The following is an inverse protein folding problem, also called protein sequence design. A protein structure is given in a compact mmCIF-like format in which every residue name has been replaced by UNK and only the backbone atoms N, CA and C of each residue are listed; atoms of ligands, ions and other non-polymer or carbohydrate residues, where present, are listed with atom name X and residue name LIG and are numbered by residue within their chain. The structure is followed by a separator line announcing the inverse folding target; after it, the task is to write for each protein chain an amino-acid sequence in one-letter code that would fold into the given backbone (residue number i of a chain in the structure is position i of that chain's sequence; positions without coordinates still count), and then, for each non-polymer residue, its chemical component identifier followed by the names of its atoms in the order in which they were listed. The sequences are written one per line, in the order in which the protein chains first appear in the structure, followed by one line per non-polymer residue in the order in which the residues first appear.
data_IF_830096403210
#
_entry.id   IF_830096403210
#
_cell.length_a   1.000
_cell.length_b   1.000
_cell.length_c   1.000
_cell.angle_alpha   90.00
_cell.angle_beta   90.00
_cell.angle_gamma   90.00
#
_symmetry.space_group_name_H-M   'P 1'
#
loop_
_entity.id
_entity.type
_entity.pdbx_description
1 polymer ?
#
# COMPACT_ATOMS: atom_id res chain seq x y z
N UNK A 1 -0.10 26.51 24.95
CA UNK A 1 -0.30 25.55 25.23
C UNK A 1 -0.18 24.66 23.72
N UNK A 2 0.83 23.49 24.19
CA UNK A 2 1.75 22.94 23.38
C UNK A 2 0.11 21.80 22.39
N UNK A 3 -0.15 21.87 21.37
CA UNK A 3 -1.26 21.25 20.47
C UNK A 3 -0.62 19.87 20.72
N UNK A 4 -1.97 18.82 21.70
CA UNK A 4 -1.95 17.25 22.21
C UNK A 4 -2.18 17.36 20.61
N UNK A 5 -1.06 16.99 19.73
CA UNK A 5 -1.37 16.47 18.56
C UNK A 5 -0.29 15.43 17.96
N UNK A 6 -0.87 14.90 16.57
CA UNK A 6 -0.28 13.24 16.42
C UNK A 6 0.06 14.14 14.80
N UNK A 7 1.50 14.06 14.09
CA UNK A 7 1.69 13.88 12.95
C UNK A 7 1.46 12.77 12.04
N UNK A 8 1.18 12.33 11.29
CA UNK A 8 0.76 10.83 10.75
C UNK A 8 1.08 11.10 9.18
N UNK A 9 2.05 10.31 9.11
CA UNK A 9 3.12 10.01 7.91
C UNK A 9 2.64 8.73 7.12
N UNK A 10 2.07 8.80 6.20
CA UNK A 10 1.60 7.52 4.71
C UNK A 10 2.63 7.55 3.65
N UNK A 11 4.01 6.98 3.83
CA UNK A 11 4.90 7.31 2.48
C UNK A 11 4.88 6.14 1.92
N UNK A 12 4.35 6.24 0.38
CA UNK A 12 3.87 5.07 -0.45
C UNK A 12 5.46 5.53 -1.81
N UNK A 13 5.42 4.47 -2.38
CA UNK A 13 6.28 4.67 -4.04
C UNK A 13 5.63 5.89 -5.19
N UNK A 14 4.55 6.03 -4.73
CA UNK A 14 4.08 7.00 -5.56
C UNK A 14 3.56 8.35 -5.29
N UNK A 15 2.96 8.47 -3.55
CA UNK A 15 2.46 9.36 -3.28
C UNK A 15 3.11 9.43 -1.77
N UNK A 16 2.42 10.55 -0.77
CA UNK A 16 2.47 11.05 0.42
C UNK A 16 1.91 11.56 0.80
N UNK A 17 1.12 11.49 1.74
CA UNK A 17 -0.20 11.65 2.61
C UNK A 17 0.77 11.98 4.08
N UNK A 18 0.06 13.28 4.78
CA UNK A 18 0.64 13.66 6.37
C UNK A 18 -0.87 14.28 6.58
N UNK A 19 -1.27 13.61 7.97
CA UNK A 19 -2.24 14.81 9.04
C UNK A 19 -1.69 15.20 9.84
N UNK A 20 -2.07 16.06 10.72
CA UNK A 20 -2.02 16.34 11.57
C UNK A 20 -3.20 16.76 12.89
N UNK A 21 -3.14 15.59 13.99
CA UNK A 21 -4.35 15.71 14.26
C UNK A 21 -4.49 15.64 15.91
N UNK A 22 -5.56 16.11 16.11
CA UNK A 22 -5.48 16.62 17.67
C UNK A 22 -5.80 15.37 18.59
N UNK A 23 -5.22 15.18 20.11
CA UNK A 23 -6.15 14.22 20.86
C UNK A 23 -7.60 13.63 20.99
N UNK A 24 -8.58 14.58 20.33
CA UNK A 24 -9.87 14.52 20.43
C UNK A 24 -10.68 14.05 19.31
N UNK A 25 -8.74 13.54 17.96
CA UNK A 25 -9.57 13.64 16.79
C UNK A 25 -9.69 14.22 15.54
N UNK A 26 -9.57 15.60 15.97
CA UNK A 26 -9.62 16.55 14.74
C UNK A 26 -8.43 16.57 13.99
N UNK A 27 -8.54 16.73 12.43
CA UNK A 27 -7.70 17.29 11.60
C UNK A 27 -7.41 18.80 11.81
N UNK A 28 -6.35 18.91 12.17
CA UNK A 28 -5.62 20.32 12.56
C UNK A 28 -5.14 20.46 10.83
N UNK A 29 -4.93 19.97 10.09
CA UNK A 29 -3.95 20.02 8.89
C UNK A 29 -3.60 18.84 8.04
N UNK A 30 -3.33 19.16 6.97
CA UNK A 30 -2.98 18.14 5.62
C UNK A 30 -1.97 18.65 4.91
N UNK A 31 -0.97 17.61 4.09
CA UNK A 31 -0.39 18.12 2.66
C UNK A 31 -0.71 16.73 2.19
N UNK A 32 -0.13 16.61 0.84
CA UNK A 32 0.15 15.44 0.13
C UNK A 32 0.99 15.83 -1.23
N UNK A 33 2.60 15.24 -1.11
CA UNK A 33 3.57 15.01 -1.85
C UNK A 33 3.21 13.51 -2.69
N UNK A 34 4.38 13.83 -3.71
CA UNK A 34 5.00 12.63 -4.33
C UNK A 34 6.03 11.75 -3.64
N UNK A 35 5.47 10.54 -3.99
CA UNK A 35 6.08 9.32 -3.54
C UNK A 35 7.42 9.55 -2.37
N UNK A 36 7.96 9.13 -1.23
CA UNK A 36 8.74 9.21 -0.04
C UNK A 36 9.70 7.97 0.71
N UNK A 37 9.55 6.81 -0.71
CA UNK A 37 10.21 5.92 0.09
C UNK A 37 11.90 5.69 -0.20
N UNK A 38 12.14 5.57 1.08
CA UNK A 38 13.75 5.66 1.09
C UNK A 38 14.48 4.58 0.80
N UNK A 39 13.91 3.51 0.30
CA UNK A 39 14.84 2.48 -0.50
C UNK A 39 14.12 3.00 -2.33
N UNK A 40 13.81 4.02 -2.98
CA UNK A 40 13.54 4.46 -4.16
C UNK A 40 14.76 6.03 -4.50
N UNK A 41 14.01 6.97 -3.24
CA UNK A 41 15.09 8.29 -3.34
C UNK A 41 16.36 8.32 -2.36
N UNK A 42 16.12 7.21 -1.27
CA UNK A 42 17.15 7.64 -0.68
C UNK A 42 17.00 8.22 0.82
N UNK A 43 17.26 7.83 1.81
CA UNK A 43 17.29 8.45 3.70
C UNK A 43 16.88 9.89 3.47
N UNK A 44 18.16 10.81 3.06
CA UNK A 44 18.22 11.83 3.11
C UNK A 44 17.22 12.92 2.19
N UNK A 45 16.69 12.32 1.05
CA UNK A 45 15.74 12.70 0.12
C UNK A 45 14.20 12.81 0.91
N UNK A 46 13.77 11.39 1.30
CA UNK A 46 12.92 11.13 2.06
C UNK A 46 12.98 12.33 3.17
N UNK A 47 13.64 11.86 4.02
CA UNK A 47 13.88 12.99 5.04
C UNK A 47 13.22 14.55 4.78
N UNK A 48 14.22 14.83 3.48
CA UNK A 48 13.45 16.15 2.94
C UNK A 48 12.35 16.69 2.56
N UNK A 49 12.05 15.40 1.55
CA UNK A 49 10.32 15.24 1.21
C UNK A 49 9.10 15.45 2.49
N UNK A 50 9.45 14.72 3.29
CA UNK A 50 8.62 14.62 4.63
C UNK A 50 8.87 15.78 5.29
N UNK A 51 10.22 16.55 5.83
CA UNK A 51 9.81 17.77 6.70
C UNK A 51 9.24 18.88 5.70
N UNK A 52 9.19 18.93 4.48
CA UNK A 52 8.54 19.98 3.36
C UNK A 52 7.19 19.54 3.48
N UNK A 53 6.55 18.78 3.50
CA UNK A 53 5.10 17.90 3.63
C UNK A 53 4.20 18.32 5.10
N UNK A 54 5.34 18.19 6.40
CA UNK A 54 5.18 18.48 7.89
C UNK A 54 4.81 19.86 7.36
N UNK A 55 5.90 20.55 7.24
CA UNK A 55 5.34 21.45 7.55
C UNK A 55 4.41 22.33 6.84
N UNK A 56 4.05 22.38 5.82
CA UNK A 56 2.70 22.64 4.93
C UNK A 56 1.85 21.88 5.51
N UNK A 57 1.50 20.81 6.14
CA UNK A 57 0.31 20.71 6.78
C UNK A 57 0.09 21.32 8.76
N UNK A 58 0.87 21.76 8.59
CA UNK A 58 1.35 22.36 10.20
C UNK A 58 -0.11 24.24 10.16
N UNK A 59 -0.48 23.78 11.14
CA UNK A 59 -0.90 25.37 11.16
C UNK A 59 -0.41 26.80 11.36
N UNK A 60 -0.46 28.05 10.67
CA UNK A 60 0.52 28.68 11.12
C UNK A 60 0.56 29.27 12.49
N UNK A 61 -0.32 29.05 13.31
CA UNK A 61 0.22 29.04 14.81
C UNK A 61 1.10 28.23 15.48
N UNK A 62 1.78 27.23 14.67
CA UNK A 62 2.73 26.84 15.31
C UNK A 62 4.24 26.84 14.87
N UNK A 63 4.93 27.87 14.96
CA UNK A 63 5.97 28.21 14.72
C UNK A 63 7.28 27.47 15.33
N UNK A 64 7.03 27.23 16.69
CA UNK A 64 8.46 26.13 17.07
C UNK A 64 8.14 25.04 17.84
N UNK A 65 9.00 23.85 17.25
CA UNK A 65 9.34 22.63 17.88
C UNK A 65 9.39 22.61 19.38
N UNK A 66 9.03 21.09 19.55
CA UNK A 66 7.99 20.29 18.87
C UNK A 66 7.08 20.88 18.54
N UNK A 67 6.52 20.61 17.56
CA UNK A 67 5.06 20.98 16.65
C UNK A 67 4.11 20.13 17.61
N UNK A 68 4.04 18.68 17.70
CA UNK A 68 3.14 17.44 18.09
C UNK A 68 3.99 16.94 19.43
N UNK A 69 3.37 16.37 20.14
CA UNK A 69 3.70 15.16 20.86
C UNK A 69 3.92 14.10 20.64
N UNK A 70 3.46 13.61 19.24
CA UNK A 70 3.96 12.02 18.64
C UNK A 70 3.98 12.10 17.04
N UNK A 71 4.97 11.59 16.81
CA UNK A 71 5.11 11.31 14.89
C UNK A 71 4.43 9.92 14.50
N UNK A 72 4.14 9.52 13.90
CA UNK A 72 3.63 8.41 13.58
C UNK A 72 4.21 7.90 12.12
N UNK A 73 5.39 7.63 11.96
CA UNK A 73 5.71 7.76 10.23
C UNK A 73 5.37 6.34 9.88
N UNK A 74 5.01 5.94 8.48
CA UNK A 74 4.72 4.59 7.98
C UNK A 74 5.06 4.54 6.50
N UNK A 75 6.20 3.90 6.86
CA UNK A 75 6.47 4.07 4.90
C UNK A 75 7.19 2.74 4.07
N UNK A 76 6.67 2.84 3.18
CA UNK A 76 6.90 2.02 1.73
C UNK A 76 8.54 1.56 2.00
N UNK A 77 8.94 0.55 1.84
CA UNK A 77 10.47 0.10 1.74
C UNK A 77 11.21 -0.05 2.91
N UNK A 78 10.36 -0.21 4.22
CA UNK A 78 11.00 -0.20 5.35
C UNK A 78 10.60 -2.09 5.50
N UNK A 79 11.28 -2.78 4.90
CA UNK A 79 11.30 -4.08 5.35
C UNK A 79 11.96 -4.94 6.43
N UNK A 80 13.26 -4.24 6.43
CA UNK A 80 13.71 -4.77 7.52
C UNK A 80 14.32 -4.08 9.15
N UNK A 81 14.24 -4.60 9.81
CA UNK A 81 14.84 -3.59 11.28
C UNK A 81 16.06 -2.45 11.24
N UNK A 82 16.77 -2.59 10.30
CA UNK A 82 17.84 -1.94 9.74
C UNK A 82 17.58 -0.88 9.09
N UNK A 83 16.71 -1.03 8.30
CA UNK A 83 15.48 0.57 7.47
C UNK A 83 14.94 0.98 8.11
N UNK A 84 14.35 0.65 9.56
CA UNK A 84 13.40 1.23 10.57
C UNK A 84 14.76 1.99 11.40
N UNK A 85 15.77 1.19 11.77
CA UNK A 85 16.49 2.11 12.93
C UNK A 85 17.41 3.62 11.83
N UNK A 86 17.29 3.46 10.91
CA UNK A 86 18.36 4.13 9.89
C UNK A 86 17.41 5.49 9.82
N UNK A 87 15.94 5.39 9.42
CA UNK A 87 15.06 6.05 9.13
C UNK A 87 14.76 6.84 10.53
N UNK A 88 14.29 6.09 11.49
CA UNK A 88 14.27 6.44 13.04
C UNK A 88 14.66 7.57 12.94
N UNK A 89 16.25 7.59 12.84
CA UNK A 89 17.40 8.23 13.51
C UNK A 89 17.28 9.41 13.10
N UNK A 90 16.85 9.47 11.59
CA UNK A 90 17.31 10.40 10.72
C UNK A 90 16.09 11.51 10.85
N UNK A 91 14.20 11.29 11.14
CA UNK A 91 13.46 11.46 11.38
C UNK A 91 13.53 12.09 12.98
N UNK A 92 13.57 11.39 13.87
CA UNK A 92 14.27 11.80 15.40
C UNK A 92 14.74 13.60 15.27
N UNK A 93 15.97 13.54 14.52
CA UNK A 93 17.05 14.77 14.31
C UNK A 93 15.81 16.12 14.03
N UNK A 94 14.81 15.57 13.30
CA UNK A 94 13.89 16.83 12.88
C UNK A 94 13.31 17.28 14.11
N UNK A 95 13.11 16.59 15.18
CA UNK A 95 12.29 17.24 16.87
C UNK A 95 11.17 17.46 16.34
N UNK A 96 10.34 17.13 15.19
CA UNK A 96 8.86 17.24 14.83
C UNK A 96 7.90 16.88 15.91
N UNK A 97 8.31 15.86 16.95
CA UNK A 97 7.88 16.19 18.67
C UNK A 97 8.40 15.16 19.14
N UNK A 98 7.80 15.06 20.46
CA UNK A 98 8.72 14.21 21.28
C UNK A 98 8.87 12.95 21.70
N UNK A 99 8.47 12.22 20.78
CA UNK A 99 8.28 11.15 20.48
C UNK A 99 7.49 10.22 19.04
N UNK A 100 8.68 9.39 18.55
CA UNK A 100 8.18 8.90 17.28
C UNK A 100 8.38 7.76 16.87
N UNK A 101 7.50 7.16 16.28
CA UNK A 101 7.49 5.73 16.01
C UNK A 101 8.00 5.75 13.93
N UNK A 102 8.49 4.71 14.09
CA UNK A 102 8.42 4.51 12.22
C UNK A 102 8.24 3.24 12.17
N UNK A 103 7.58 2.83 10.93
CA UNK A 103 7.54 1.53 10.20
C UNK A 103 6.64 1.21 8.97
N UNK A 104 6.81 0.05 8.89
CA UNK A 104 6.40 0.04 7.39
C UNK A 104 4.44 0.28 6.72
N UNK A 105 4.68 0.49 5.78
CA UNK A 105 3.27 1.50 4.96
C UNK A 105 2.20 0.21 5.24
N UNK A 106 2.54 -1.17 4.95
CA UNK A 106 1.52 -2.07 5.62
C UNK A 106 1.14 -2.10 6.79
N UNK A 107 1.41 -1.51 7.78
CA UNK A 107 0.44 -1.78 9.18
C UNK A 107 -0.21 -0.63 9.13
N UNK A 108 -0.15 0.73 9.00
CA UNK A 108 -0.81 1.82 8.30
C UNK A 108 -2.57 1.28 7.54
N UNK A 109 -2.04 0.64 6.60
CA UNK A 109 -2.96 -0.02 5.67
C UNK A 109 -3.70 -1.04 7.15
N UNK A 110 -3.24 -1.92 7.94
CA UNK A 110 -3.61 -2.63 8.52
C UNK A 110 -4.73 -1.70 9.54
N UNK A 111 -4.08 -0.92 10.43
CA UNK A 111 -4.89 -0.34 11.02
C UNK A 111 -5.67 0.56 10.33
N UNK A 112 -6.09 1.18 9.46
CA UNK A 112 -6.97 1.54 8.73
C UNK A 112 -8.03 0.74 8.91
N UNK A 113 -7.62 -0.33 8.32
CA UNK A 113 -9.33 -0.98 8.28
C UNK A 113 -9.53 -2.13 9.14
N UNK A 114 -8.94 -2.22 9.77
CA UNK A 114 -9.06 -3.08 11.23
C UNK A 114 -9.95 -2.44 12.22
N UNK A 115 -10.17 -2.93 13.30
CA UNK A 115 -11.10 -2.33 15.04
C UNK A 115 -10.09 -1.60 15.50
N UNK A 116 -9.44 -2.59 15.89
CA UNK A 116 -8.24 -2.83 16.79
C UNK A 116 -6.79 -2.70 16.66
N UNK A 117 -6.32 -2.82 15.13
CA UNK A 117 -4.77 -3.17 14.67
C UNK A 117 -4.60 -4.58 14.65
N UNK A 118 -5.57 -5.55 15.28
CA UNK A 118 -5.41 -6.70 14.88
C UNK A 118 -6.01 -7.52 13.69
N UNK A 119 -4.95 -8.16 12.72
CA UNK A 119 -5.28 -8.26 11.42
C UNK A 119 -4.06 -8.88 10.51
N UNK A 120 -4.73 -9.28 9.56
CA UNK A 120 -3.67 -9.17 8.07
C UNK A 120 -4.01 -7.94 7.35
N UNK A 121 -3.10 -7.82 6.76
CA UNK A 121 -2.98 -6.20 5.59
C UNK A 121 -2.01 -7.23 4.52
N UNK A 122 -2.79 -6.73 3.04
CA UNK A 122 -1.61 -6.88 1.98
C UNK A 122 -2.15 -6.02 0.99
N UNK A 123 -0.83 -4.97 0.67
CA UNK A 123 -1.49 -4.25 -0.24
C UNK A 123 -0.53 -4.13 -0.92
N UNK A 124 -1.33 -4.04 -2.31
CA UNK A 124 -0.95 -4.25 -4.04
C UNK A 124 -0.87 -3.01 -4.52
N UNK A 125 0.17 -2.07 -4.69
CA UNK A 125 0.04 -0.36 -5.40
C UNK A 125 1.03 -0.96 -6.75
N UNK A 126 2.32 -0.51 -6.90
CA UNK A 126 3.54 -0.27 -7.65
C UNK A 126 4.19 -2.15 -7.34
N UNK A 127 4.47 -2.01 -6.07
CA UNK A 127 4.36 -3.70 -5.46
C UNK A 127 3.46 -4.15 -4.75
N UNK A 128 4.10 -5.32 -4.01
CA UNK A 128 3.15 -6.00 -3.64
C UNK A 128 3.60 -6.35 -2.08
N UNK A 129 2.83 -6.20 -0.60
CA UNK A 129 3.32 -6.67 0.50
C UNK A 129 2.59 -6.96 1.55
N UNK A 130 2.73 -7.80 2.36
CA UNK A 130 1.80 -8.58 3.72
C UNK A 130 2.47 -8.05 5.08
N UNK A 131 1.51 -7.92 5.89
CA UNK A 131 1.95 -7.86 7.64
C UNK A 131 0.51 -8.09 8.04
N UNK A 132 1.01 -8.63 9.38
CA UNK A 132 -0.10 -8.63 10.23
C UNK A 132 0.34 -8.66 11.93
N UNK A 133 -0.55 -8.26 12.58
CA UNK A 133 -0.68 -8.51 14.05
C UNK A 133 -0.85 -9.29 14.87
N UNK A 134 -1.12 -9.98 15.77
CA UNK A 134 -1.29 -10.93 16.48
C UNK A 134 -2.27 -10.51 17.75
N UNK A 135 -2.97 -10.96 18.46
CA UNK A 135 -3.82 -10.21 19.58
C UNK A 135 -2.94 -10.23 20.83
N UNK A 136 -1.54 -10.63 20.58
CA UNK A 136 -0.53 -10.75 21.69
C UNK A 136 0.19 -9.91 21.49
N UNK A 137 -0.04 -8.66 20.37
CA UNK A 137 1.24 -7.91 19.49
C UNK A 137 2.32 -8.42 18.97
N UNK A 138 2.28 -9.48 18.66
CA UNK A 138 3.02 -10.37 18.11
C UNK A 138 3.16 -9.50 15.90
N UNK A 139 4.29 -9.71 15.13
CA UNK A 139 4.32 -9.05 14.17
C UNK A 139 4.32 -10.03 12.89
N UNK A 140 3.87 -10.08 11.95
CA UNK A 140 4.45 -10.93 11.02
C UNK A 140 4.83 -10.19 9.80
N UNK A 141 5.71 -10.44 9.41
CA UNK A 141 5.93 -9.53 7.39
C UNK A 141 6.38 -10.27 6.68
N UNK A 142 6.03 -10.04 5.23
CA UNK A 142 7.27 -10.68 4.10
C UNK A 142 8.12 -9.33 4.01
N UNK A 143 9.07 -9.34 3.20
CA UNK A 143 10.28 -8.81 3.12
C UNK A 143 8.99 -8.52 1.53
N UNK A 144 8.93 -6.82 1.09
CA UNK A 144 8.89 -6.47 -0.32
C UNK A 144 9.53 -6.76 -1.06
N UNK A 145 10.94 -7.11 -1.38
CA UNK A 145 12.15 -6.75 -2.46
C UNK A 145 11.72 -7.32 -3.92
N UNK A 146 10.76 -7.63 -4.19
CA UNK A 146 10.65 -8.37 -5.45
C UNK A 146 10.93 -9.67 -5.62
N UNK A 147 11.56 -10.15 -6.82
CA UNK A 147 12.11 -11.44 -7.00
C UNK A 147 12.99 -11.99 -5.83
N UNK A 148 13.72 -11.01 -5.79
CA UNK A 148 15.36 -11.43 -4.64
C UNK A 148 14.41 -12.11 -2.97
N UNK A 149 13.35 -11.63 -2.43
CA UNK A 149 12.50 -12.13 -1.15
C UNK A 149 11.35 -13.01 -1.69
N UNK A 150 11.05 -13.08 -3.21
CA UNK A 150 10.43 -13.97 -3.51
C UNK A 150 9.18 -13.58 -4.01
N UNK A 151 8.66 -11.88 -3.84
CA UNK A 151 7.45 -11.61 -4.34
C UNK A 151 6.88 -11.36 -5.54
N UNK A 152 5.81 -12.27 -5.77
CA UNK A 152 5.31 -12.15 -7.20
C UNK A 152 3.85 -11.08 -7.02
N UNK A 153 3.33 -10.44 -8.19
CA UNK A 153 2.54 -9.44 -7.82
C UNK A 153 2.64 -7.52 -8.00
N UNK A 154 1.90 -6.75 -7.67
CA UNK A 154 1.69 -5.29 -7.87
C UNK A 154 1.83 -4.40 -9.27
N UNK A 155 1.57 -3.99 -9.49
CA UNK A 155 0.95 -3.20 -10.87
C UNK A 155 2.08 -3.51 -11.99
N UNK A 156 3.28 -2.77 -11.26
CA UNK A 156 4.09 -2.92 -12.02
C UNK A 156 4.56 -4.33 -12.68
N UNK A 157 4.71 -5.18 -12.23
CA UNK A 157 4.67 -7.10 -12.47
C UNK A 157 3.45 -7.79 -13.27
N UNK A 158 2.47 -7.28 -12.70
CA UNK A 158 1.12 -7.43 -13.68
C UNK A 158 1.12 -6.61 -15.13
N UNK A 159 1.68 -5.51 -15.10
CA UNK A 159 2.10 -4.78 -16.40
C UNK A 159 2.65 -5.46 -17.19
N UNK A 160 4.16 -5.99 -16.57
CA UNK A 160 5.11 -6.61 -17.14
C UNK A 160 4.66 -8.02 -18.04
N UNK A 161 4.17 -9.09 -16.87
CA UNK A 161 3.31 -9.46 -17.43
C UNK A 161 2.43 -9.82 -19.03
N UNK A 162 1.66 -8.68 -18.68
CA UNK A 162 0.67 -8.32 -19.83
C UNK A 162 1.33 -8.63 -20.92
N UNK A 163 2.45 -7.71 -21.07
CA UNK A 163 3.71 -7.37 -21.92
C UNK A 163 4.18 -8.72 -22.67
N UNK A 164 5.00 -9.24 -21.73
CA UNK A 164 5.23 -10.78 -21.77
C UNK A 164 4.43 -11.70 -22.33
N UNK A 165 3.36 -11.64 -22.44
CA UNK A 165 2.06 -12.30 -22.60
C UNK A 165 1.79 -12.05 -24.02
N UNK A 166 1.62 -10.34 -24.42
CA UNK A 166 1.20 -9.89 -25.27
C UNK A 166 2.59 -10.13 -26.51
N UNK A 167 3.37 -10.13 -26.13
CA UNK A 167 5.11 -10.05 -27.22
C UNK A 167 4.99 -11.96 -27.79
N UNK A 168 4.74 -12.47 -27.10
CA UNK A 168 4.26 -13.87 -27.03
C UNK A 168 3.52 -14.27 -28.20
N UNK A 169 2.64 -13.87 -28.06
CA UNK A 169 1.41 -14.09 -28.82
C UNK A 169 1.60 -13.62 -30.39
N UNK A 170 2.59 -12.41 -30.24
CA UNK A 170 2.54 -11.36 -31.33
C UNK A 170 3.83 -12.57 -32.42
N UNK A 171 4.94 -12.97 -31.76
CA UNK A 171 5.99 -13.44 -32.16
C UNK A 171 6.16 -15.32 -32.33
N UNK A 172 4.60 -15.92 -32.12
CA UNK A 172 4.54 -17.36 -31.85
C UNK A 172 4.72 -18.56 -30.81
N UNK A 173 5.56 -17.57 -30.10
CA UNK A 173 6.33 -18.62 -28.87
C UNK A 173 5.19 -18.54 -27.67
N UNK A 174 3.89 -18.16 -27.67
CA UNK A 174 2.85 -18.41 -26.67
C UNK A 174 1.00 -18.32 -27.44
N UNK A 175 0.32 -18.92 -26.80
CA UNK A 175 -0.87 -18.94 -27.35
C UNK A 175 -1.29 -17.37 -27.66
N UNK A 176 -2.47 -17.64 -28.72
CA UNK A 176 -3.34 -15.93 -29.33
C UNK A 176 -3.85 -15.77 -27.47
N UNK A 177 -3.67 -14.20 -28.01
CA UNK A 177 -4.94 -13.89 -26.65
C UNK A 177 -4.98 -12.42 -27.29
N UNK A 178 -5.92 -11.34 -26.79
CA UNK A 178 -6.51 -10.44 -27.01
C UNK A 178 -5.12 -9.19 -26.45
N UNK A 179 -4.19 -9.91 -25.37
CA UNK A 179 -3.25 -8.73 -24.89
C UNK A 179 -2.78 -7.68 -26.15
N UNK A 180 -2.16 -8.93 -27.13
CA UNK A 180 -1.68 -8.16 -27.91
C UNK A 180 -1.95 -7.43 -28.83
N UNK A 181 -3.00 -6.84 -29.85
CA UNK A 181 -3.70 -5.96 -29.95
C UNK A 181 -3.86 -4.56 -28.99
N UNK A 182 -4.59 -5.05 -27.53
CA UNK A 182 -4.85 -4.36 -26.30
C UNK A 182 -3.61 -3.30 -26.05
N UNK A 183 -2.36 -4.16 -26.06
CA UNK A 183 -1.11 -3.50 -25.39
C UNK A 183 -0.25 -2.27 -26.40
N UNK A 184 -0.70 -3.01 -28.22
CA UNK A 184 -0.44 -2.08 -29.15
C UNK A 184 -0.93 -1.14 -28.91
N UNK A 185 -2.47 -1.27 -28.58
CA UNK A 185 -3.48 0.21 -28.44
C UNK A 185 -3.21 0.86 -27.60
N UNK A 186 -3.17 0.61 -26.69
CA UNK A 186 -2.69 1.39 -25.39
C UNK A 186 -1.72 2.52 -25.33
N UNK A 187 -0.77 2.10 -25.96
CA UNK A 187 0.56 2.77 -26.47
C UNK A 187 0.40 3.57 -27.77
N UNK A 188 -0.38 3.54 -28.28
CA UNK A 188 -0.91 4.10 -29.69
C UNK A 188 0.10 3.50 -30.96
N UNK A 189 0.54 2.27 -30.44
CA UNK A 189 2.09 1.53 -31.53
C UNK A 189 0.91 0.81 -32.79
N UNK A 190 1.86 0.33 -33.71
CA UNK A 190 1.30 -0.76 -34.76
C UNK A 190 1.47 -2.34 -34.60
N UNK A 191 2.20 -2.33 -33.71
CA UNK A 191 2.49 -3.84 -32.91
C UNK A 191 2.92 -4.00 -31.54
N UNK A 192 3.16 -4.80 -30.97
CA UNK A 192 3.52 -5.26 -29.37
C UNK A 192 5.24 -4.97 -29.75
N UNK A 193 5.75 -5.29 -31.30
CA UNK A 193 6.68 -5.22 -31.13
C UNK A 193 7.49 -3.94 -31.05
N UNK A 194 6.49 -2.80 -32.07
CA UNK A 194 6.88 -1.26 -32.13
C UNK A 194 7.13 -0.66 -30.58
N UNK A 195 5.85 -1.06 -29.46
CA UNK A 195 6.08 -0.93 -28.63
C UNK A 195 7.54 -1.26 -27.61
N UNK A 196 7.45 -2.46 -28.01
CA UNK A 196 8.77 -3.11 -27.21
C UNK A 196 10.29 -1.81 -27.83
N UNK A 197 9.98 -1.66 -28.98
CA UNK A 197 11.47 -0.93 -29.18
C UNK A 197 11.24 0.46 -28.78
N UNK A 198 10.40 0.98 -28.72
CA UNK A 198 10.05 2.33 -28.43
C UNK A 198 10.34 2.10 -26.56
N UNK A 199 10.46 1.13 -25.48
CA UNK A 199 10.46 0.93 -24.88
C UNK A 199 12.20 0.38 -24.63
N UNK A 200 12.80 0.57 -25.46
CA UNK A 200 13.76 -0.30 -25.69
C UNK A 200 14.90 0.94 -25.87
N UNK A 201 14.69 1.62 -27.01
CA UNK A 201 15.04 3.31 -26.74
C UNK A 201 14.74 4.21 -25.92
N UNK A 202 14.37 3.67 -24.96
CA UNK A 202 13.68 5.39 -23.55
C UNK A 202 12.51 5.96 -24.52
N UNK A 203 11.76 5.84 -25.48
CA UNK A 203 11.19 6.85 -26.28
C UNK A 203 10.00 6.43 -25.75
N UNK A 204 9.90 5.60 -24.99
CA UNK A 204 8.42 4.87 -23.85
C UNK A 204 9.34 5.03 -22.93
N UNK A 205 8.78 5.63 -21.73
CA UNK A 205 9.29 5.13 -20.22
C UNK A 205 9.55 4.23 -19.77
N UNK A 206 9.74 3.77 -19.16
CA UNK A 206 9.98 2.28 -18.66
C UNK A 206 8.72 2.33 -17.70
N UNK A 207 7.99 3.30 -16.59
CA UNK A 207 7.27 3.56 -15.94
C UNK A 207 5.88 3.22 -16.39
N UNK A 208 6.32 3.47 -17.57
CA UNK A 208 4.33 3.54 -18.50
C UNK A 208 3.89 2.31 -18.46
N UNK A 209 5.09 1.40 -18.33
CA UNK A 209 4.42 -0.83 -18.39
C UNK A 209 3.42 -0.23 -16.91
N UNK A 210 3.25 0.42 -16.06
CA UNK A 210 1.93 0.24 -15.01
C UNK A 210 0.96 0.38 -15.66
N UNK A 211 0.64 0.98 -16.79
CA UNK A 211 -0.77 1.03 -17.42
C UNK A 211 -0.90 0.15 -17.98
N UNK A 212 -0.11 -1.06 -17.75
CA UNK A 212 -1.07 -2.62 -18.54
C UNK A 212 -1.66 -3.26 -17.34
N UNK A 213 -1.36 -3.01 -16.25
CA UNK A 213 -2.24 -3.62 -15.03
C UNK A 213 -3.91 -3.53 -15.06
N UNK A 214 -4.28 -2.35 -15.46
CA UNK A 214 -5.72 -2.51 -15.61
C UNK A 214 -5.81 -2.81 -16.63
N UNK A 215 -5.51 -2.69 -17.63
CA UNK A 215 -5.64 -3.10 -19.23
C UNK A 215 -5.38 -4.65 -19.13
N UNK A 216 -4.89 -5.70 -18.23
CA UNK A 216 -4.73 -6.87 -18.08
C UNK A 216 -5.38 -7.45 -17.82
N UNK A 217 -6.82 -6.86 -16.49
CA UNK A 217 -7.91 -7.24 -15.81
C UNK A 217 -9.13 -7.33 -16.80
N UNK A 218 -9.04 -6.02 -17.51
CA UNK A 218 -10.29 -5.78 -18.74
C UNK A 218 -10.25 -6.58 -19.64
N UNK A 219 -9.06 -7.34 -20.49
CA UNK A 219 -8.83 -8.51 -20.99
C UNK A 219 -8.86 -9.53 -20.28
N UNK A 220 -8.79 -9.76 -19.22
CA UNK A 220 -9.28 -11.16 -18.46
C UNK A 220 -10.83 -11.01 -18.16
N UNK A 221 -11.59 -9.87 -17.85
CA UNK A 221 -12.84 -9.91 -18.51
C UNK A 221 -13.58 -10.10 -19.22
N UNK A 222 -12.55 -9.93 -20.20
CA UNK A 222 -13.93 -10.42 -21.83
C UNK A 222 -13.17 -11.83 -22.04
N UNK A 223 -12.99 -12.81 -21.09
CA UNK A 223 -12.86 -14.29 -20.92
C UNK A 223 -11.25 -14.94 -21.52
N UNK A 224 -10.57 -13.99 -22.14
CA UNK A 224 -9.30 -14.50 -22.42
C UNK A 224 -8.21 -14.84 -21.67
N UNK A 225 -8.12 -16.05 -21.92
CA UNK A 225 -7.66 -17.85 -20.83
C UNK A 225 -6.32 -17.27 -20.44
N UNK A 226 -5.72 -16.73 -21.37
CA UNK A 226 -4.19 -16.09 -20.91
C UNK A 226 -4.12 -14.98 -19.73
N UNK A 227 -5.07 -13.73 -19.73
CA UNK A 227 -4.91 -12.78 -19.13
C UNK A 227 -5.67 -13.57 -17.69
N UNK A 228 -7.24 -14.09 -17.69
CA UNK A 228 -7.31 -14.89 -16.70
C UNK A 228 -6.11 -15.60 -15.92
N UNK A 229 -5.30 -16.56 -16.55
CA UNK A 229 -4.34 -16.87 -15.67
C UNK A 229 -3.40 -16.35 -15.03
N UNK A 230 -3.28 -15.45 -15.91
CA UNK A 230 -2.33 -14.61 -14.76
C UNK A 230 -2.88 -13.48 -13.62
N UNK A 231 -4.43 -13.48 -13.83
CA UNK A 231 -5.10 -13.19 -12.93
C UNK A 231 -5.36 -14.07 -11.95
N UNK A 232 -5.72 -15.30 -12.43
CA UNK A 232 -5.80 -16.62 -11.32
C UNK A 232 -4.43 -16.80 -10.38
N UNK A 233 -3.70 -16.42 -10.67
CA UNK A 233 -1.87 -16.17 -9.86
C UNK A 233 -1.91 -15.10 -9.20
N UNK A 234 -2.26 -13.77 -9.59
CA UNK A 234 -2.19 -13.06 -8.77
C UNK A 234 -3.51 -13.16 -7.46
N UNK A 235 -4.27 -14.19 -7.36
CA UNK A 235 -5.39 -14.18 -6.25
C UNK A 235 -4.53 -15.45 -5.63
N UNK A 236 -4.06 -16.10 -6.10
CA UNK A 236 -3.43 -17.41 -5.51
C UNK A 236 -2.23 -16.65 -4.64
N UNK A 237 -1.47 -15.80 -5.23
CA UNK A 237 -0.41 -15.52 -4.24
C UNK A 237 -0.68 -14.14 -3.20
N UNK A 238 -1.96 -13.44 -3.56
CA UNK A 238 -2.70 -12.60 -2.53
C UNK A 238 -2.68 -13.18 -1.56
N UNK A 239 -3.46 -14.76 -1.60
CA UNK A 239 -4.11 -15.95 -0.70
C UNK A 239 -3.27 -16.54 0.17
N UNK A 240 -2.14 -16.99 -0.93
CA UNK A 240 -1.06 -17.33 -0.08
C UNK A 240 -0.30 -16.51 1.18
N UNK A 241 -0.07 -15.09 0.61
CA UNK A 241 0.69 -14.33 1.67
C UNK A 241 -0.36 -14.22 3.05
N UNK A 242 -2.11 -13.68 2.86
CA UNK A 242 -3.14 -14.07 4.16
C UNK A 242 -2.56 -15.41 4.89
N UNK A 243 -2.76 -16.55 3.55
CA UNK A 243 -3.00 -17.79 4.76
C UNK A 243 -1.71 -18.33 6.01
N UNK A 244 -0.64 -18.01 4.66
CA UNK A 244 0.67 -17.74 5.89
C UNK A 244 0.64 -16.94 7.12
N UNK A 245 0.15 -15.99 6.78
CA UNK A 245 0.12 -14.58 7.80
C UNK A 245 -1.27 -15.00 9.10
N UNK A 246 -1.86 -15.43 8.81
CA UNK A 246 -3.00 -16.19 9.33
C UNK A 246 -2.45 -16.90 10.26
N UNK A 247 -1.78 -18.29 9.83
CA UNK A 247 -1.44 -19.26 10.48
C UNK A 247 -0.54 -18.72 11.59
N UNK A 248 0.63 -18.22 10.97
CA UNK A 248 2.05 -17.63 11.71
C UNK A 248 1.52 -17.04 13.24
N UNK A 249 0.52 -16.47 13.02
CA UNK A 249 -0.18 -15.01 14.16
C UNK A 249 -1.14 -15.83 14.59
N UNK A 250 -1.44 -17.32 14.34
CA UNK A 250 -2.48 -18.06 15.26
C UNK A 250 -4.49 -17.56 15.07
N UNK A 251 -4.11 -16.87 14.35
CA UNK A 251 -5.49 -16.19 13.34
C UNK A 251 -5.99 -17.04 12.60
N UNK A 252 -6.58 -18.12 12.72
CA UNK A 252 -7.02 -19.18 11.87
C UNK A 252 -8.49 -19.74 12.66
N UNK A 253 -8.96 -19.07 13.97
CA UNK A 253 -10.05 -19.31 14.49
C UNK A 253 -10.42 -18.13 14.44
N UNK A 254 -12.19 -18.04 15.05
CA UNK A 254 -12.68 -16.49 15.27
C UNK A 254 -13.10 -15.60 14.47
N UNK A 255 -13.10 -14.92 13.96
CA UNK A 255 -13.34 -13.50 13.12
C UNK A 255 -12.07 -12.78 12.81
N UNK A 256 -11.23 -13.41 12.59
CA UNK A 256 -9.78 -12.34 12.48
C UNK A 256 -10.22 -11.51 10.93
N UNK A 257 -9.51 -10.19 10.85
CA UNK A 257 -9.64 -9.09 10.25
C UNK A 257 -8.75 -9.49 9.05
N UNK A 258 -8.85 -8.97 7.58
CA UNK A 258 -8.05 -9.26 6.43
C UNK A 258 -7.93 -8.18 5.96
N UNK A 259 -7.48 -7.10 5.42
CA UNK A 259 -7.52 -5.86 5.02
C UNK A 259 -6.99 -5.96 3.79
N UNK A 260 -7.59 -5.78 2.79
CA UNK A 260 -7.01 -5.41 0.95
C UNK A 260 -6.89 -4.20 1.00
N UNK A 261 -5.36 -3.72 0.14
CA UNK A 261 -5.45 -2.23 0.14
C UNK A 261 -3.96 -1.91 -1.23
N UNK A 262 -4.04 -0.91 -1.54
CA UNK A 262 -3.30 -0.15 -2.83
C UNK A 262 -3.94 -0.16 -4.24
N UNK A 263 -3.46 0.60 -4.83
CA UNK A 263 -4.56 0.61 -6.33
C UNK A 263 -4.80 -0.70 -7.30
N UNK A 264 -3.81 -1.40 -7.47
CA UNK A 264 -4.57 -2.65 -7.44
C UNK A 264 -6.00 -3.31 -7.46
N UNK A 265 -5.34 -3.52 -5.68
CA UNK A 265 -6.94 -4.59 -5.02
C UNK A 265 -7.78 -3.55 -4.95
N UNK A 266 -7.35 -1.86 -4.84
CA UNK A 266 -8.78 -1.20 -4.82
C UNK A 266 -9.60 -0.79 -5.98
N UNK A 267 -8.65 -1.55 -7.13
CA UNK A 267 -9.11 -1.13 -8.93
C UNK A 267 -9.99 -2.26 -9.22
N UNK A 268 -9.67 -3.67 -9.01
CA UNK A 268 -10.11 -4.65 -9.36
C UNK A 268 -11.62 -4.94 -9.46
N UNK A 269 -12.29 -5.38 -10.38
CA UNK A 269 -13.52 -5.96 -9.95
C UNK A 269 -13.71 -6.96 -8.96
N UNK A 270 -14.90 -6.76 -8.45
CA UNK A 270 -15.24 -7.53 -7.00
C UNK A 270 -15.40 -8.76 -7.49
N UNK A 271 -15.25 -9.84 -8.00
CA UNK A 271 -15.40 -11.19 -8.77
C UNK A 271 -13.91 -11.73 -8.18
N UNK A 272 -12.98 -10.58 -8.29
CA UNK A 272 -11.11 -10.85 -7.97
C UNK A 272 -11.19 -10.81 -6.21
N UNK A 273 -12.21 -10.23 -6.11
CA UNK A 273 -11.42 -9.82 -4.50
C UNK A 273 -12.60 -11.03 -3.63
N UNK A 274 -13.88 -11.40 -4.41
CA UNK A 274 -14.63 -12.88 -3.88
C UNK A 274 -13.62 -13.77 -3.70
N UNK A 275 -12.85 -13.73 -4.92
CA UNK A 275 -12.05 -15.57 -5.58
C UNK A 275 -11.05 -15.27 -4.12
N UNK A 276 -10.50 -14.01 -3.78
CA UNK A 276 -9.35 -13.88 -2.82
C UNK A 276 -9.70 -14.27 -1.47
N UNK A 277 -11.25 -14.00 -1.06
CA UNK A 277 -12.34 -14.15 0.06
C UNK A 277 -12.39 -15.57 0.20
N UNK A 278 -12.82 -16.14 -0.64
CA UNK A 278 -13.19 -17.73 -0.74
C UNK A 278 -11.61 -18.51 -0.66
N UNK A 279 -10.60 -18.61 -1.22
CA UNK A 279 -9.58 -19.01 -0.56
C UNK A 279 -9.22 -18.57 0.82
N UNK A 280 -9.56 -17.36 1.03
CA UNK A 280 -8.68 -17.18 2.65
C UNK A 280 -9.57 -17.66 4.06
N UNK A 281 -10.89 -18.19 3.30
CA UNK A 281 -12.20 -19.12 4.21
C UNK A 281 -11.70 -20.27 4.41
N UNK A 282 -10.94 -20.95 3.31
CA UNK A 282 -10.79 -21.89 3.38
C UNK A 282 -9.62 -22.08 4.82
N UNK A 283 -9.01 -20.97 5.03
CA UNK A 283 -7.61 -21.16 5.84
C UNK A 283 -8.21 -20.72 7.65
N UNK A 284 -9.46 -19.94 7.32
CA UNK A 284 -10.07 -18.91 8.39
C UNK A 284 -11.43 -19.17 7.93
N UNK A 285 -12.27 -19.63 8.47
CA UNK A 285 -13.85 -20.01 8.01
C UNK A 285 -14.72 -18.73 8.48
N UNK A 286 -14.13 -18.55 9.57
CA UNK A 286 -15.01 -16.87 9.88
C UNK A 286 -14.16 -15.01 9.74
N UNK A 287 -13.00 -15.68 9.21
CA UNK A 287 -12.16 -14.21 8.52
C UNK A 287 -13.11 -13.34 7.97
N UNK A 288 -13.00 -11.98 8.18
CA UNK A 288 -13.89 -11.09 7.76
C UNK A 288 -12.52 -10.27 6.37
N UNK A 289 -13.08 -10.06 5.11
CA UNK A 289 -12.54 -9.76 4.33
C UNK A 289 -12.91 -8.79 3.73
N UNK A 290 -11.74 -7.38 3.35
CA UNK A 290 -12.33 -6.07 3.32
C UNK A 290 -11.37 -5.50 2.60
N UNK A 291 -11.91 -4.71 1.32
CA UNK A 291 -11.02 -3.37 0.92
C UNK A 291 -11.01 -2.23 1.28
N UNK A 292 -9.97 -1.73 2.14
CA UNK A 292 -10.27 -0.54 2.51
C UNK A 292 -10.60 0.44 2.14
N UNK A 293 -11.55 0.92 2.90
CA UNK A 293 -12.47 2.60 2.49
C UNK A 293 -11.68 3.27 2.61
N UNK A 294 -10.60 3.28 3.91
CA UNK A 294 -10.12 4.85 4.44
C UNK A 294 -8.63 4.90 3.78
N UNK A 295 -8.04 6.02 4.29
CA UNK A 295 -6.84 6.43 3.35
C UNK A 295 -5.44 5.66 4.39
N UNK A 296 -4.66 5.00 4.09
CA UNK A 296 -3.78 4.20 4.92
C UNK A 296 -3.18 5.33 6.24
N UNK A 297 -3.16 6.69 5.41
CA UNK A 297 -2.36 7.92 6.51
C UNK A 297 -3.60 8.01 7.90
N UNK A 298 -4.89 7.60 7.76
CA UNK A 298 -5.63 7.60 8.36
C UNK A 298 -5.04 6.28 9.65
N UNK A 299 -4.96 5.43 9.21
CA UNK A 299 -4.35 4.56 9.97
C UNK A 299 -2.65 4.79 10.67
N UNK A 300 -1.93 5.15 10.01
CA UNK A 300 -1.11 5.98 10.91
C UNK A 300 -1.45 7.02 11.97
N UNK A 301 -1.83 7.82 11.87
CA UNK A 301 -2.95 8.72 12.74
C UNK A 301 -3.59 8.05 13.76
N UNK A 302 -4.29 6.77 13.62
CA UNK A 302 -4.96 5.94 14.62
C UNK A 302 -3.92 5.05 15.60
N UNK A 303 -2.90 4.57 15.11
CA UNK A 303 -1.50 4.14 15.52
C UNK A 303 -1.06 5.30 16.79
N UNK A 304 -0.93 6.88 16.45
CA UNK A 304 -0.65 7.83 17.25
C UNK A 304 -1.40 8.53 18.24
N UNK A 305 -3.01 8.13 17.63
CA UNK A 305 -3.57 8.46 18.98
C UNK A 305 -3.98 7.29 19.78
N UNK A 306 -3.81 5.52 19.68
CA UNK A 306 -3.81 4.72 20.11
C UNK A 306 -2.20 4.75 21.37
N UNK A 307 -1.03 5.58 20.51
CA UNK A 307 0.21 5.74 21.63
C UNK A 307 0.16 6.71 22.65
N UNK A 308 -1.12 8.22 22.21
CA UNK A 308 -1.49 8.92 23.42
C UNK A 308 -2.57 7.85 24.31
N UNK A 309 -2.97 6.93 24.15
CA UNK A 309 -4.13 6.27 24.81
C UNK A 309 -5.22 6.88 24.91
N UNK A 310 -5.94 7.67 23.11
CA UNK A 310 -7.49 8.44 23.27
C UNK A 310 -8.27 7.47 23.49
N UNK A 311 -9.39 7.41 24.03
CA UNK A 311 -10.54 6.62 23.67
C UNK A 311 -10.81 6.19 22.49
N UNK A 312 -11.82 4.91 22.22
CA UNK A 312 -11.84 4.55 20.90
C UNK A 312 -13.20 5.37 20.14
N UNK A 313 -13.96 6.21 21.03
CA UNK A 313 -14.75 7.22 20.18
C UNK A 313 -14.29 8.18 19.81
N UNK A 314 -13.06 8.80 20.00
CA UNK A 314 -12.18 9.56 19.11
C UNK A 314 -11.33 8.58 17.91
N UNK A 315 -11.34 7.54 18.15
CA UNK A 315 -10.57 6.99 16.73
C UNK A 315 -12.30 6.39 15.74
N UNK A 316 -12.66 6.31 16.33
CA UNK A 316 -14.25 6.73 15.45
C UNK A 316 -14.55 7.24 14.89
N UNK A 317 -14.67 8.73 15.66
CA UNK A 317 -14.98 9.62 14.99
C UNK A 317 -13.99 10.18 13.83
N UNK A 318 -12.52 9.97 13.87
CA UNK A 318 -11.56 10.22 12.91
C UNK A 318 -11.80 9.51 11.77
N UNK A 319 -11.97 8.35 11.67
CA UNK A 319 -12.56 7.22 10.63
C UNK A 319 -13.58 8.00 9.67
N UNK A 320 -14.84 8.14 10.27
CA UNK A 320 -16.01 8.55 10.04
C UNK A 320 -16.16 9.64 8.75
N UNK A 321 -14.82 11.21 9.58
CA UNK A 321 -14.76 11.85 8.87
C UNK A 321 -13.79 12.11 7.55
N UNK A 322 -13.05 10.87 8.05
CA UNK A 322 -12.00 10.54 6.38
C UNK A 322 -12.94 9.80 5.46
N UNK A 323 -13.66 9.22 5.79
CA UNK A 323 -14.48 8.21 4.47
C UNK A 323 -15.16 9.39 3.80
N UNK A 324 -16.06 10.54 4.07
CA UNK A 324 -16.90 11.61 3.97
C UNK A 324 -16.34 12.67 3.00
N UNK A 325 -14.88 12.21 3.06
CA UNK A 325 -13.97 13.65 2.49
C UNK A 325 -14.05 13.20 0.89
N UNK A 326 -14.22 11.70 0.54
CA UNK A 326 -13.40 10.64 -1.06
C UNK A 326 -15.02 10.60 -1.94
N UNK A 327 -16.20 11.49 -1.45
CA UNK A 327 -17.04 11.76 -2.12
C UNK A 327 -16.91 13.47 -2.85
#
# INVERSE_FOLDING_TARGET
MGLNSVIAIDGGNSKTDVLVVSADGAVLGKSRGPGASPQNIGVDACVEALESLVLEAMPVSSARRPFAVHTSAYLAGLDFPREEEVLHAALAARSWSDTLTVGNDTLALLRAGTTDGVGVAVVCGAGINCAGIGPDGATHRFPALGKISGDWGGGFRLGEEALWWAVRAEDGRGPGTALSSAVANEFGGTSVLDVVHRLHFDELPRAEIHRLCPLLFRVAATGDEVAQNVVGRFVEEVSVLVAVALRKLGLTAGTPEVVLGGGVLTGVAPSVISEVERRCLKVAPGAVVRVVEVAPVVGSALFGLDHLGVPSEVKTRLRALTVQTRQ
#
